data_IF_682761527977
#
_entry.id   IF_682761527977
#
_cell.length_a   1.000
_cell.length_b   1.000
_cell.length_c   1.000
_cell.angle_alpha   90.00
_cell.angle_beta   90.00
_cell.angle_gamma   90.00
#
_symmetry.space_group_name_H-M   'P 1'
#
loop_
_entity.id
_entity.type
_entity.pdbx_description
1 polymer ?
#
# COMPACT_ATOMS: atom_id res chain seq x y z
N UNK A 1 5.84 -8.68 4.78
CA UNK A 1 5.03 -8.53 3.41
C UNK A 1 6.43 -7.46 2.78
N UNK A 2 6.31 -7.93 1.65
CA UNK A 2 7.43 -6.78 0.59
C UNK A 2 6.18 -5.68 0.07
N UNK A 3 7.20 -4.44 -0.31
CA UNK A 3 6.99 -3.59 -1.03
C UNK A 3 6.79 -3.84 -2.21
N UNK A 4 5.76 -3.94 -3.08
CA UNK A 4 6.31 -4.08 -4.77
C UNK A 4 6.20 -3.15 -5.78
N UNK A 5 7.02 -3.59 -6.59
CA UNK A 5 7.51 -2.45 -7.49
C UNK A 5 6.09 -2.02 -8.00
N UNK A 6 5.07 -2.76 -8.42
CA UNK A 6 4.03 -2.26 -8.69
C UNK A 6 2.88 -2.88 -8.50
N UNK A 7 1.23 -2.17 -8.00
CA UNK A 7 0.38 -2.88 -7.49
C UNK A 7 -0.78 -2.98 -8.80
N UNK A 8 -1.58 -3.73 -8.54
CA UNK A 8 -2.66 -3.37 -9.88
C UNK A 8 -3.75 -3.01 -9.03
N UNK A 9 -5.13 -2.20 -8.99
CA UNK A 9 -5.95 -1.94 -8.38
C UNK A 9 -6.96 -1.60 -8.88
N UNK A 10 -7.81 -2.26 -9.03
CA UNK A 10 -9.47 -1.95 -10.02
C UNK A 10 -8.77 -2.53 -12.04
N UNK A 11 -7.92 -2.90 -12.16
CA UNK A 11 -7.53 -3.02 -13.21
C UNK A 11 -6.30 -1.53 -13.97
N UNK A 12 -6.19 -0.59 -12.79
CA UNK A 12 -5.44 0.08 -13.12
C UNK A 12 -3.73 -0.32 -12.37
N UNK A 13 -2.42 -0.04 -13.26
CA UNK A 13 -1.39 -0.46 -11.90
C UNK A 13 -0.67 1.07 -11.66
N UNK A 14 -0.56 0.71 -10.45
CA UNK A 14 0.35 1.83 -10.55
C UNK A 14 2.01 1.07 -9.86
N UNK A 15 2.80 2.18 -10.20
CA UNK A 15 4.06 2.07 -10.26
C UNK A 15 4.86 2.57 -8.81
N UNK A 16 5.07 1.40 -7.86
CA UNK A 16 5.37 1.93 -6.66
C UNK A 16 7.07 2.12 -6.57
N UNK A 17 7.56 3.57 -5.56
CA UNK A 17 8.72 3.83 -6.02
C UNK A 17 9.30 3.94 -4.22
N UNK A 18 10.14 4.01 -4.04
CA UNK A 18 10.99 4.31 -2.67
C UNK A 18 11.69 5.48 -3.01
N UNK A 19 11.36 6.28 -2.55
CA UNK A 19 11.89 7.61 -2.96
C UNK A 19 11.70 8.97 -2.23
N UNK A 20 13.19 9.92 -1.99
CA UNK A 20 12.57 11.23 -1.06
C UNK A 20 12.26 11.96 -1.78
N UNK A 21 11.61 12.23 -3.27
CA UNK A 21 11.21 12.83 -3.78
C UNK A 21 10.03 12.58 -4.36
N UNK A 22 9.18 13.09 -2.48
CA UNK A 22 7.39 13.09 -3.07
C UNK A 22 6.81 14.27 -3.69
N UNK A 23 5.98 14.40 -4.49
CA UNK A 23 5.76 15.79 -5.16
C UNK A 23 4.99 16.54 -4.23
N UNK A 24 4.28 15.95 -3.19
CA UNK A 24 3.48 16.60 -1.98
C UNK A 24 4.58 17.14 -0.85
N UNK A 25 5.84 16.77 -0.92
CA UNK A 25 6.86 17.68 0.05
C UNK A 25 7.30 16.83 1.02
N UNK A 26 8.19 17.03 1.77
CA UNK A 26 9.09 16.14 2.73
C UNK A 26 8.24 16.16 4.07
N UNK A 27 6.85 16.73 3.86
CA UNK A 27 6.46 16.23 5.20
C UNK A 27 5.45 14.83 5.66
N UNK A 28 5.34 14.08 4.08
CA UNK A 28 4.78 12.80 3.93
C UNK A 28 5.51 11.71 4.13
N UNK A 29 4.90 11.15 5.10
CA UNK A 29 5.57 9.56 4.93
C UNK A 29 5.45 8.96 3.09
N UNK A 30 4.60 9.06 2.50
CA UNK A 30 3.97 8.63 1.36
C UNK A 30 3.05 9.42 0.58
N UNK A 31 2.64 9.07 -0.96
CA UNK A 31 1.93 9.87 -1.31
C UNK A 31 1.32 9.10 -2.56
N UNK A 32 -0.22 9.46 -3.14
CA UNK A 32 -0.54 8.52 -4.22
C UNK A 32 -0.77 9.40 -5.16
N UNK A 33 -0.59 9.46 -6.57
CA UNK A 33 -0.51 10.44 -7.48
C UNK A 33 -1.45 9.82 -8.23
N UNK A 34 -2.88 9.63 -8.50
CA UNK A 34 -3.59 8.91 -9.43
C UNK A 34 -3.84 9.63 -10.68
N UNK A 35 -3.17 10.55 -11.12
CA UNK A 35 -3.40 10.92 -12.57
C UNK A 35 -1.92 10.38 -13.00
N UNK A 36 -0.80 9.77 -11.91
CA UNK A 36 0.47 9.49 -12.95
C UNK A 36 0.88 7.61 -12.56
N UNK A 37 -0.61 7.42 -11.97
CA UNK A 37 -0.78 5.77 -11.26
C UNK A 37 0.65 5.57 -10.39
N UNK A 38 1.08 6.71 -9.64
CA UNK A 38 2.09 5.95 -9.07
C UNK A 38 1.95 6.25 -7.33
N UNK A 39 2.46 5.13 -6.39
CA UNK A 39 2.88 5.47 -5.27
C UNK A 39 4.08 5.77 -4.68
N UNK A 40 4.65 7.03 -4.45
CA UNK A 40 5.93 7.07 -3.55
C UNK A 40 6.01 6.83 -1.87
N UNK A 41 6.68 6.19 -1.65
CA UNK A 41 7.12 5.78 -0.27
C UNK A 41 8.77 6.41 -0.27
N UNK A 42 8.44 7.31 1.02
CA UNK A 42 9.68 7.84 1.57
C UNK A 42 10.80 6.57 2.51
N UNK A 43 11.90 6.61 1.91
CA UNK A 43 12.56 5.60 2.56
C UNK A 43 12.56 5.61 4.30
N UNK A 44 11.99 4.40 5.06
CA UNK A 44 12.06 4.78 6.62
C UNK A 44 12.30 3.52 6.76
N UNK A 45 12.37 3.25 8.01
CA UNK A 45 12.25 1.50 8.87
C UNK A 45 11.05 0.82 8.20
N UNK A 46 11.67 -0.28 7.74
CA UNK A 46 11.08 -1.44 7.20
C UNK A 46 9.00 -1.34 7.53
N UNK A 47 9.18 -1.67 8.62
CA UNK A 47 7.71 -1.56 9.09
C UNK A 47 7.14 -0.12 8.99
N UNK A 48 7.38 1.16 8.96
CA UNK A 48 6.66 2.63 8.82
C UNK A 48 6.76 2.58 7.12
N UNK A 49 7.36 2.26 6.32
CA UNK A 49 7.64 1.87 5.13
C UNK A 49 6.09 1.28 4.64
N UNK A 50 6.18 0.03 4.88
CA UNK A 50 5.33 -1.12 4.74
C UNK A 50 3.56 -0.25 5.44
N UNK A 51 3.46 0.55 6.53
CA UNK A 51 2.33 0.87 6.65
C UNK A 51 2.28 1.96 6.13
N UNK A 52 3.10 2.53 5.39
CA UNK A 52 2.37 4.11 4.56
C UNK A 52 2.20 3.92 3.46
N UNK A 53 2.52 2.71 2.74
CA UNK A 53 2.25 1.90 1.79
C UNK A 53 0.71 1.60 1.82
N UNK A 54 0.76 0.67 2.53
CA UNK A 54 -0.68 0.10 2.78
C UNK A 54 -1.66 1.16 2.88
N UNK A 55 -1.47 2.40 3.46
CA UNK A 55 -2.03 3.84 3.73
C UNK A 55 -2.20 3.76 2.01
N UNK A 56 -1.92 4.25 1.19
CA UNK A 56 -1.79 4.56 0.08
C UNK A 56 -2.85 3.67 -0.74
N UNK A 57 -2.27 2.49 -0.56
CA UNK A 57 -2.87 1.31 -1.42
C UNK A 57 -4.65 1.30 -1.02
N UNK A 58 -4.92 1.56 0.69
CA UNK A 58 -6.38 1.64 0.61
C UNK A 58 -7.06 2.98 0.23
N UNK A 59 -6.49 4.30 -0.37
CA UNK A 59 -6.34 5.67 -0.74
C UNK A 59 -6.95 4.95 -2.44
N UNK A 60 -5.92 4.16 -2.59
CA UNK A 60 -6.17 3.43 -4.25
C UNK A 60 -7.62 2.68 -4.57
N UNK A 61 -7.31 1.84 -3.53
CA UNK A 61 -9.03 1.45 -3.02
C UNK A 61 -10.32 1.64 -3.38
N UNK A 62 -10.12 2.74 -2.35
CA UNK A 62 -11.34 3.81 -2.29
C UNK A 62 -11.51 4.80 -3.19
N UNK A 63 -10.67 4.70 -4.08
CA UNK A 63 -10.81 5.74 -5.82
C UNK A 63 -11.43 4.87 -6.33
N UNK A 64 -11.22 3.32 -6.42
CA UNK A 64 -11.56 2.41 -7.70
C UNK A 64 -13.33 2.09 -7.11
N UNK A 65 -13.53 1.96 -6.05
CA UNK A 65 -14.72 1.89 -5.51
C UNK A 65 -16.02 2.88 -5.51
N UNK A 66 -15.48 4.19 -6.25
CA UNK A 66 -15.88 5.63 -5.96
C UNK A 66 -16.03 5.91 -5.32
N UNK A 67 -15.48 6.00 -3.64
CA UNK A 67 -15.27 6.86 -2.40
C UNK A 67 -14.60 8.06 -2.88
N UNK A 68 -14.97 8.98 -2.60
CA UNK A 68 -14.02 10.47 -3.03
C UNK A 68 -13.62 10.82 -1.98
N UNK A 69 -14.47 10.87 -0.78
CA UNK A 69 -14.22 11.73 0.15
C UNK A 69 -14.03 10.76 1.57
N UNK A 70 -12.54 10.59 1.09
CA UNK A 70 -11.74 9.63 2.16
C UNK A 70 -11.36 10.79 3.44
N UNK A 71 -12.05 9.66 4.68
CA UNK A 71 -11.67 10.25 5.75
C UNK A 71 -10.03 9.65 6.53
N UNK A 72 -9.41 10.59 6.38
CA UNK A 72 -7.86 10.09 6.58
C UNK A 72 -7.65 9.47 8.05
N UNK A 73 -8.34 10.01 8.94
CA UNK A 73 -8.39 9.15 10.33
C UNK A 73 -8.74 7.47 9.86
N UNK A 74 -9.69 7.38 9.11
CA UNK A 74 -9.95 5.94 9.00
C UNK A 74 -9.13 5.09 8.16
N UNK A 75 -8.72 5.77 6.90
CA UNK A 75 -7.55 5.35 6.12
C UNK A 75 -6.16 4.64 6.51
N UNK A 76 -6.13 6.16 7.98
CA UNK A 76 -4.61 5.58 8.63
C UNK A 76 -5.28 3.99 9.99
N UNK A 77 -6.28 4.07 10.36
CA UNK A 77 -6.62 3.37 10.70
C UNK A 77 -6.69 1.98 10.90
N UNK A 78 -7.59 2.16 9.56
CA UNK A 78 -7.18 0.33 8.26
C UNK A 78 -5.91 0.26 7.88
N UNK A 79 -5.54 1.10 7.34
CA UNK A 79 -3.39 0.41 7.01
C UNK A 79 -3.47 0.23 7.96
N UNK A 80 -2.89 0.82 9.42
CA UNK A 80 -2.44 0.55 10.67
C UNK A 80 -3.02 -1.04 10.86
N UNK A 81 -3.97 -1.20 11.11
CA UNK A 81 -5.43 -2.40 11.68
C UNK A 81 -4.18 -3.40 10.78
N UNK A 82 -4.90 -3.40 9.27
CA UNK A 82 -4.37 -4.30 8.50
C UNK A 82 -2.96 -4.91 8.17
N UNK A 83 -1.79 -3.89 8.46
CA UNK A 83 -0.59 -4.00 8.53
C UNK A 83 -0.49 -4.91 9.68
N UNK A 84 -0.79 -4.76 10.55
CA UNK A 84 -0.94 -5.59 12.38
C UNK A 84 -1.45 -7.23 11.89
N UNK A 85 -2.62 -7.42 11.20
CA UNK A 85 -3.08 -8.86 10.87
C UNK A 85 -2.00 -9.46 9.92
N UNK A 86 -1.05 -8.65 8.98
CA UNK A 86 -0.25 -9.43 7.96
C UNK A 86 0.65 -9.55 8.53
N UNK A 87 1.31 -8.27 9.48
CA UNK A 87 2.28 -9.39 10.34
C UNK A 87 2.24 -10.60 11.25
N UNK A 88 1.14 -10.73 12.00
CA UNK A 88 0.84 -11.22 12.63
C UNK A 88 0.39 -12.84 12.32
N UNK A 89 0.13 -12.77 10.89
CA UNK A 89 -0.28 -13.75 10.01
C UNK A 89 -0.03 -14.20 9.15
N UNK A 90 1.82 -14.04 8.71
CA UNK A 90 2.62 -13.96 7.66
C UNK A 90 2.16 -14.66 6.64
N UNK A 91 2.09 -16.23 7.11
CA UNK A 91 1.50 -17.02 6.14
C UNK A 91 0.22 -17.10 5.24
N UNK A 92 -0.87 -16.05 6.00
CA UNK A 92 -2.17 -15.57 5.29
C UNK A 92 -1.95 -15.29 3.49
N UNK A 93 -0.94 -14.10 4.04
CA UNK A 93 -0.44 -13.09 3.08
C UNK A 93 0.74 -13.37 2.10
N UNK A 94 1.26 -14.60 2.35
CA UNK A 94 2.60 -14.68 1.48
C UNK A 94 2.14 -15.46 0.56
N UNK A 95 2.88 -15.37 -0.96
CA UNK A 95 3.10 -16.07 -1.96
C UNK A 95 2.54 -17.37 -1.94
N UNK A 96 1.99 -18.42 -2.27
CA UNK A 96 1.10 -19.57 -1.88
C UNK A 96 2.63 -20.52 -3.21
N UNK A 97 3.41 -21.37 -2.31
CA UNK A 97 4.23 -22.62 -2.83
C UNK A 97 3.18 -23.22 -3.56
N UNK A 98 3.66 -23.18 -5.07
CA UNK A 98 3.50 -24.80 -5.64
C UNK A 98 3.29 -25.70 -5.22
N UNK A 99 2.40 -26.34 -4.08
CA UNK A 99 2.25 -27.30 -3.73
C UNK A 99 1.49 -28.39 -4.37
N UNK A 100 2.16 -29.27 -5.16
CA UNK A 100 1.13 -30.67 -5.57
C UNK A 100 0.59 -31.32 -4.38
N UNK A 101 0.13 -31.42 -3.17
CA UNK A 101 -0.34 -31.80 -2.03
C UNK A 101 -1.47 -30.89 -2.08
N UNK A 102 -1.85 -30.04 -2.54
CA UNK A 102 -2.40 -29.38 -2.10
C UNK A 102 -3.88 -29.54 -3.01
N UNK A 103 -4.02 -30.91 -2.29
CA UNK A 103 -5.37 -30.94 -3.16
C UNK A 103 -5.77 -32.14 -2.66
#
# INVERSE_FOLDING_TARGET
>A
MNIPEKIKVGGKTYKVNITDRLALGCDYGAEILYTDLEINVRPMAREQMEASFLHELIHAIFDHLGLKDHDEIQVDSIAQALHMVIKDNPKVFAPQEASPSNI
#
